data_IF_554598698301
#
_entry.id   IF_554598698301
#
_cell.length_a   1.000
_cell.length_b   1.000
_cell.length_c   1.000
_cell.angle_alpha   90.00
_cell.angle_beta   90.00
_cell.angle_gamma   90.00
#
_symmetry.space_group_name_H-M   'P 1'
#
loop_
_entity.id
_entity.type
_entity.pdbx_description
1 polymer ?
#
# COMPACT_ATOMS: atom_id res chain seq x y z
N UNK A 1 -12.84 -10.16 -9.33
CA UNK A 1 -12.27 -9.40 -8.80
C UNK A 1 -10.69 -9.76 -7.61
N UNK A 2 -9.95 -9.56 -8.75
CA UNK A 2 -8.30 -9.86 -7.38
C UNK A 2 -8.35 -9.29 -6.81
N UNK A 3 -7.34 -9.62 -5.72
CA UNK A 3 -7.21 -9.00 -4.60
C UNK A 3 -5.97 -9.02 -4.01
N UNK A 4 -4.64 -7.79 -4.26
CA UNK A 4 -3.45 -8.54 -4.01
C UNK A 4 -3.16 -7.96 -2.98
N UNK A 5 -2.99 -8.42 -1.64
CA UNK A 5 -2.41 -8.02 -0.13
C UNK A 5 -0.53 -8.12 -0.08
N UNK A 6 -0.21 -7.24 0.21
CA UNK A 6 0.99 -7.19 0.49
C UNK A 6 1.41 -6.88 2.30
N UNK A 7 1.85 -7.27 2.65
CA UNK A 7 2.30 -7.22 3.83
C UNK A 7 4.10 -6.84 4.29
N UNK A 8 4.11 -5.75 4.85
CA UNK A 8 5.39 -5.25 5.19
C UNK A 8 5.37 -5.11 6.40
N UNK A 9 6.28 -6.25 6.95
CA UNK A 9 6.52 -6.09 8.09
C UNK A 9 7.74 -5.40 8.88
N UNK A 10 8.39 -4.81 7.87
CA UNK A 10 9.36 -3.61 8.32
C UNK A 10 9.30 -2.70 6.60
N UNK A 11 8.82 -1.08 6.52
CA UNK A 11 8.51 -0.25 5.49
C UNK A 11 10.46 0.70 5.58
N UNK A 12 11.68 -0.68 6.41
CA UNK A 12 12.85 0.38 6.36
C UNK A 12 13.82 0.23 5.11
N UNK A 13 13.34 0.55 3.67
CA UNK A 13 14.53 1.31 3.22
C UNK A 13 13.43 0.65 1.53
N UNK A 14 14.59 0.97 0.86
CA UNK A 14 14.18 0.67 -0.96
C UNK A 14 13.57 -0.37 -1.43
N UNK A 15 13.79 -1.49 -0.86
CA UNK A 15 12.99 -3.05 -0.89
C UNK A 15 11.78 -3.01 -0.11
N UNK A 16 11.37 -1.99 0.31
CA UNK A 16 9.73 -1.54 0.56
C UNK A 16 8.68 -0.97 -0.26
N UNK A 17 9.65 -0.52 -0.83
CA UNK A 17 8.99 0.91 -1.97
C UNK A 17 9.03 -0.21 -3.51
N UNK A 18 10.02 -1.08 -3.59
CA UNK A 18 9.98 -1.73 -5.03
C UNK A 18 9.04 -2.79 -4.97
N UNK A 19 8.67 -3.29 -3.24
CA UNK A 19 7.45 -4.26 -3.68
C UNK A 19 6.57 -3.82 -4.01
N UNK A 20 5.97 -2.58 -3.55
CA UNK A 20 4.84 -2.11 -3.85
C UNK A 20 5.26 -1.51 -5.16
N UNK A 21 5.97 -0.89 -5.89
CA UNK A 21 5.87 -1.11 -7.26
C UNK A 21 5.88 -2.28 -8.26
N UNK A 22 6.20 -3.25 -7.32
CA UNK A 22 5.86 -4.65 -8.78
C UNK A 22 4.68 -5.17 -8.19
N UNK A 23 3.96 -4.71 -7.11
CA UNK A 23 2.44 -5.19 -6.96
C UNK A 23 1.72 -4.54 -7.56
N UNK A 24 1.66 -3.40 -7.45
CA UNK A 24 1.19 -2.69 -8.85
C UNK A 24 1.24 -2.66 -10.20
N UNK A 25 2.29 -3.11 -10.32
CA UNK A 25 2.40 -3.87 -11.98
C UNK A 25 1.38 -5.13 -11.87
N UNK A 26 1.25 -5.55 -10.86
CA UNK A 26 0.38 -7.00 -11.19
C UNK A 26 -1.13 -6.54 -11.05
N UNK A 27 -1.56 -5.62 -10.39
CA UNK A 27 -2.81 -4.73 -10.32
C UNK A 27 -3.16 -4.88 -11.31
N UNK A 28 -4.15 -5.63 -11.84
CA UNK A 28 -4.94 -4.63 -13.02
C UNK A 28 -5.80 -3.81 -13.10
N UNK A 29 -6.53 -3.48 -14.23
CA UNK A 29 -7.33 -2.33 -14.12
C UNK A 29 -8.88 -2.38 -13.02
N UNK A 30 -9.23 -1.97 -12.05
CA UNK A 30 -10.22 -2.47 -11.18
C UNK A 30 -9.87 -3.02 -10.34
N UNK A 31 -8.51 -3.78 -10.05
CA UNK A 31 -8.16 -4.40 -8.90
C UNK A 31 -7.90 -3.49 -7.98
N UNK A 32 -7.49 -4.46 -6.77
CA UNK A 32 -7.58 -4.10 -5.27
C UNK A 32 -6.09 -4.26 -4.92
N UNK A 33 -5.36 -3.20 -4.61
CA UNK A 33 -4.31 -3.84 -3.74
C UNK A 33 -4.60 -3.26 -2.01
N UNK A 34 -4.06 -3.71 -1.46
CA UNK A 34 -4.18 -3.82 0.57
C UNK A 34 -2.39 -3.57 0.69
N UNK A 35 -1.70 -3.33 1.25
CA UNK A 35 -0.70 -2.65 1.31
C UNK A 35 -1.19 -2.87 3.43
N UNK A 36 -0.59 -3.51 4.28
CA UNK A 36 0.03 -3.72 5.15
C UNK A 36 1.05 -3.25 5.91
N UNK A 37 1.40 -2.41 6.93
CA UNK A 37 2.39 -2.18 7.42
C UNK A 37 1.77 -1.70 9.00
N UNK A 38 3.25 -1.86 10.25
CA UNK A 38 3.44 -1.86 11.16
C UNK A 38 2.85 -0.15 11.59
N UNK A 39 2.38 0.19 12.25
CA UNK A 39 1.93 1.38 12.56
C UNK A 39 3.45 2.41 13.07
N UNK A 40 4.18 1.67 13.37
CA UNK A 40 5.47 2.70 13.40
C UNK A 40 5.94 3.39 12.05
N UNK A 41 5.65 2.47 11.05
CA UNK A 41 5.76 3.03 9.82
C UNK A 41 5.21 3.51 9.29
N UNK A 42 3.69 4.01 9.57
CA UNK A 42 2.82 4.87 9.13
C UNK A 42 3.66 6.13 8.53
N UNK A 43 4.60 6.52 9.59
CA UNK A 43 5.03 7.65 8.53
C UNK A 43 5.68 7.69 7.12
N UNK A 44 5.70 6.59 6.83
CA UNK A 44 6.32 6.32 5.23
C UNK A 44 4.91 6.39 4.61
N UNK A 45 3.68 6.34 4.79
CA UNK A 45 2.15 6.70 4.17
C UNK A 45 2.35 7.10 3.10
N UNK A 46 2.92 8.71 3.30
CA UNK A 46 2.67 9.23 2.17
C UNK A 46 3.65 9.34 1.41
N UNK A 47 4.88 8.91 1.20
CA UNK A 47 5.31 8.12 0.59
C UNK A 47 5.13 7.20 -0.61
N UNK A 48 4.05 6.24 -0.16
CA UNK A 48 3.37 5.07 -0.64
C UNK A 48 2.49 5.54 -1.23
N UNK A 49 1.57 6.53 -0.90
CA UNK A 49 0.31 7.84 -1.03
C UNK A 49 0.67 8.56 -2.39
N UNK A 50 1.69 8.85 -2.56
CA UNK A 50 2.19 9.34 -3.55
C UNK A 50 2.65 8.64 -4.71
N UNK A 51 3.18 7.37 -4.80
CA UNK A 51 3.37 6.44 -5.37
C UNK A 51 2.14 5.81 -6.28
N UNK A 52 1.32 5.73 -5.11
CA UNK A 52 0.02 5.29 -5.98
C UNK A 52 -1.18 6.34 -6.51
N UNK A 53 -0.94 7.91 -5.88
CA UNK A 53 -1.47 8.68 -6.78
C UNK A 53 -0.97 9.06 -8.15
N UNK A 54 0.49 8.63 -8.31
CA UNK A 54 1.13 8.46 -9.69
C UNK A 54 1.24 7.81 -10.38
N UNK A 55 0.64 6.34 -10.41
CA UNK A 55 0.13 5.47 -11.21
C UNK A 55 -1.19 4.95 -11.06
N UNK A 56 -2.29 6.17 -11.35
CA UNK A 56 -3.58 6.05 -11.55
C UNK A 56 -4.61 5.20 -10.54
N UNK A 57 -3.88 4.93 -9.46
CA UNK A 57 -4.38 4.15 -8.21
C UNK A 57 -5.93 5.48 -7.03
N UNK A 58 -6.57 5.47 -7.18
CA UNK A 58 -7.74 5.45 -6.14
C UNK A 58 -7.32 4.94 -4.51
N UNK A 59 -6.85 5.68 -3.61
CA UNK A 59 -6.35 4.93 -2.21
C UNK A 59 -7.07 5.36 -0.88
N UNK A 60 -7.13 4.78 -0.15
CA UNK A 60 -7.89 4.86 0.94
C UNK A 60 -7.17 4.90 2.32
N UNK A 61 -6.50 4.98 3.24
CA UNK A 61 -5.89 4.78 4.22
C UNK A 61 -6.63 4.23 5.62
N UNK A 62 -6.91 3.26 5.90
CA UNK A 62 -7.60 2.54 6.70
C UNK A 62 -6.76 2.25 8.18
N UNK A 63 -6.61 3.52 9.24
CA UNK A 63 -5.86 3.63 10.55
C UNK A 63 -6.27 2.57 11.16
N UNK A 64 -5.19 1.71 11.50
CA UNK A 64 -5.95 0.33 12.44
C UNK A 64 -6.09 0.68 13.66
N UNK A 65 -7.63 0.26 14.36
CA UNK A 65 -8.22 0.70 15.39
C UNK A 65 -7.12 0.16 16.59
N UNK A 66 -6.15 -0.73 16.45
CA UNK A 66 -5.31 -1.78 17.37
C UNK A 66 -3.71 -0.52 17.89
N UNK A 67 -3.74 0.50 16.66
CA UNK A 67 -2.68 1.15 16.89
C UNK A 67 -1.35 0.74 16.84
N UNK A 68 -1.35 -1.07 16.08
CA UNK A 68 -0.24 -1.78 15.99
C UNK A 68 0.26 -2.00 14.39
N UNK A 69 -1.36 -2.07 13.08
CA UNK A 69 -1.08 -1.89 12.13
C UNK A 69 -1.46 -0.62 11.59
N UNK A 70 -0.73 -0.35 10.19
CA UNK A 70 -2.09 0.59 9.24
C UNK A 70 -1.72 -0.04 7.86
N UNK A 71 -2.83 0.19 7.50
CA UNK A 71 -3.59 -0.64 5.91
C UNK A 71 -3.87 0.38 5.60
N UNK A 72 -3.08 0.70 3.92
CA UNK A 72 -4.32 1.28 2.68
C UNK A 72 -4.27 0.44 1.79
N UNK A 73 -5.86 0.90 1.54
CA UNK A 73 -6.34 0.12 0.24
C UNK A 73 -6.71 1.22 -0.74
N UNK A 74 -6.28 0.37 -2.19
CA UNK A 74 -5.82 0.91 -3.18
C UNK A 74 -6.33 0.26 -4.11
N UNK A 75 -7.00 1.29 -5.33
CA UNK A 75 -7.71 0.41 -6.59
C UNK A 75 -7.20 1.10 -7.61
N UNK A 76 -6.92 0.16 -8.72
CA UNK A 76 -6.42 0.99 -10.13
C UNK A 76 -7.76 1.21 -11.08
N UNK A 77 -7.38 2.54 -11.27
CA UNK A 77 -8.71 3.28 -11.94
C UNK A 77 -8.72 2.42 -13.70
#
# INVERSE_FOLDING_TARGET
MTKISIDLDRVDGADALEKIEEAMDEVGLGEELTIKMAAIDAHHSDEISDLLARNDFDFQPIGSHDGKTYTITARKK
#
